data_IF_061789026369
#
_entry.id   IF_061789026369
#
_cell.length_a   1.000
_cell.length_b   1.000
_cell.length_c   1.000
_cell.angle_alpha   90.00
_cell.angle_beta   90.00
_cell.angle_gamma   90.00
#
_symmetry.space_group_name_H-M   'P 1'
#
loop_
_entity.id
_entity.type
_entity.pdbx_description
1 polymer ?
#
# COMPACT_ATOMS: atom_id res chain seq x y z
N UNK A 1 -6.71 -8.25 6.21
CA UNK A 1 -5.02 -7.52 5.55
C UNK A 1 -4.99 -6.38 5.37
N UNK A 2 -3.84 -5.76 6.30
CA UNK A 2 -3.79 -4.59 6.44
C UNK A 2 -3.38 -3.88 5.52
N UNK A 3 -3.97 -2.55 5.10
CA UNK A 3 -3.71 -1.66 3.82
C UNK A 3 -2.29 -1.44 3.50
N UNK A 4 -1.30 -1.32 4.37
CA UNK A 4 0.05 -1.22 3.82
C UNK A 4 0.56 -2.79 3.48
N UNK A 5 0.35 -3.65 3.83
CA UNK A 5 0.72 -4.69 3.25
C UNK A 5 -0.38 -5.11 1.86
N UNK A 6 -0.74 -4.60 1.96
CA UNK A 6 -1.36 -4.70 0.00
C UNK A 6 -0.40 -3.73 -0.33
N UNK A 7 -0.57 -2.91 -0.34
CA UNK A 7 0.74 -1.87 -1.02
C UNK A 7 1.68 -2.62 -1.07
N UNK A 8 2.30 -3.23 -0.24
CA UNK A 8 3.41 -3.25 0.33
C UNK A 8 3.57 -5.18 -0.95
N UNK A 9 2.85 -5.74 -0.81
CA UNK A 9 2.74 -6.72 -2.04
C UNK A 9 2.65 -5.99 -3.67
N UNK A 10 1.87 -5.04 -3.46
CA UNK A 10 2.34 -4.45 -5.07
C UNK A 10 3.49 -4.03 -5.51
N UNK A 11 4.08 -3.50 -4.73
CA UNK A 11 5.39 -3.50 -4.29
C UNK A 11 6.73 -4.27 -4.99
N UNK A 12 6.41 -5.67 -4.15
CA UNK A 12 6.97 -7.15 -4.47
C UNK A 12 6.85 -7.21 -5.65
N UNK A 13 5.90 -7.32 -6.39
CA UNK A 13 5.35 -7.89 -7.41
C UNK A 13 5.70 -7.36 -8.60
N UNK A 14 5.88 -5.81 -8.40
CA UNK A 14 6.50 -5.23 -9.06
C UNK A 14 7.80 -4.93 -9.36
N UNK A 15 8.64 -5.68 -8.39
CA UNK A 15 10.00 -6.00 -8.29
C UNK A 15 10.51 -4.67 -7.88
N UNK A 16 9.79 -3.95 -7.17
CA UNK A 16 10.65 -2.63 -6.44
C UNK A 16 11.12 -2.76 -5.17
N UNK A 17 10.52 -3.62 -4.58
CA UNK A 17 11.29 -4.05 -3.38
C UNK A 17 11.58 -5.72 -3.05
N UNK A 18 12.36 -6.36 -2.31
CA UNK A 18 12.31 -7.61 -2.37
C UNK A 18 12.25 -7.96 -1.10
N UNK A 19 12.25 -7.32 -0.27
CA UNK A 19 11.37 -7.73 1.30
C UNK A 19 9.90 -7.02 1.78
N UNK A 20 9.19 -7.64 2.48
CA UNK A 20 7.56 -6.70 2.44
C UNK A 20 8.25 -6.13 3.87
N UNK A 21 8.74 -6.38 4.93
CA UNK A 21 9.18 -5.06 5.84
C UNK A 21 9.81 -3.84 5.46
N UNK A 22 10.20 -3.68 4.37
CA UNK A 22 11.53 -3.02 3.32
C UNK A 22 10.69 -2.29 3.20
N UNK A 23 9.76 -2.74 1.97
CA UNK A 23 8.37 -1.81 1.33
C UNK A 23 7.30 -1.06 2.47
N UNK A 24 7.11 -1.69 3.17
CA UNK A 24 5.88 -1.52 4.34
C UNK A 24 6.75 -0.12 5.34
N UNK A 25 7.84 -0.02 5.25
CA UNK A 25 8.87 0.74 6.35
C UNK A 25 8.93 2.42 5.09
N UNK A 26 9.30 1.96 4.27
CA UNK A 26 8.94 2.86 3.08
C UNK A 26 7.41 3.30 2.76
N UNK A 27 6.48 2.57 2.50
CA UNK A 27 5.53 3.06 2.70
C UNK A 27 5.14 4.11 3.91
N UNK A 28 5.44 3.50 4.89
CA UNK A 28 4.72 4.56 6.31
C UNK A 28 5.70 5.77 6.33
N UNK A 29 7.37 5.78 5.75
CA UNK A 29 7.43 7.36 5.65
C UNK A 29 6.75 7.85 4.78
N UNK A 30 6.47 7.34 3.44
CA UNK A 30 5.72 8.08 2.31
C UNK A 30 4.13 8.68 2.73
N UNK A 31 3.96 7.90 3.81
CA UNK A 31 2.45 8.17 4.94
C UNK A 31 2.91 9.43 5.11
N UNK A 32 4.10 9.38 6.23
CA UNK A 32 4.01 10.48 6.84
C UNK A 32 4.63 11.97 6.47
N UNK A 33 5.30 11.80 5.32
CA UNK A 33 5.77 12.68 4.31
C UNK A 33 4.93 13.53 3.79
N UNK A 34 3.71 12.69 3.09
CA UNK A 34 2.32 13.06 2.67
C UNK A 34 1.52 13.76 3.38
N UNK A 35 1.17 12.75 4.53
CA UNK A 35 -0.26 13.34 5.15
C UNK A 35 0.41 13.63 6.76
N UNK A 36 1.37 14.35 7.26
CA UNK A 36 1.39 14.92 8.67
C UNK A 36 0.13 15.09 9.39
N UNK A 37 -0.66 15.64 8.75
CA UNK A 37 -1.90 15.46 9.79
C UNK A 37 -2.82 14.40 10.08
N UNK A 38 -2.16 12.98 9.69
CA UNK A 38 -3.30 12.24 9.67
C UNK A 38 -2.08 10.64 10.16
N UNK A 39 -2.94 9.91 11.27
CA UNK A 39 -2.48 8.82 11.74
C UNK A 39 -2.20 7.97 10.85
N UNK A 40 -1.20 7.10 10.57
CA UNK A 40 -0.64 5.79 9.77
C UNK A 40 -1.80 5.00 10.63
N UNK A 41 -1.54 4.51 11.45
CA UNK A 41 -2.10 3.28 12.39
C UNK A 41 -3.61 3.57 12.34
N UNK A 42 -3.76 4.58 12.78
CA UNK A 42 -5.38 4.99 12.35
C UNK A 42 -5.78 4.61 10.90
N UNK A 43 -4.91 4.99 9.56
CA UNK A 43 -5.32 4.62 8.36
C UNK A 43 -5.03 3.45 8.15
N UNK A 44 -4.13 2.78 8.50
CA UNK A 44 -3.84 1.25 8.55
C UNK A 44 -4.68 0.27 8.97
N UNK A 45 -6.28 0.44 8.61
CA UNK A 45 -6.98 -0.61 8.60
C UNK A 45 -7.25 -1.88 8.41
N UNK A 46 -7.62 -3.01 8.26
CA UNK A 46 -7.89 -4.16 7.72
C UNK A 46 -8.96 -4.42 6.34
N UNK A 47 -8.42 -4.48 5.15
CA UNK A 47 -9.45 -4.73 3.78
C UNK A 47 -9.73 -5.93 4.39
N UNK A 48 -10.95 -6.39 3.28
CA UNK A 48 -10.91 -7.93 3.15
C UNK A 48 -10.13 -8.25 2.14
N UNK A 49 -9.75 -9.66 2.04
CA UNK A 49 -8.87 -10.32 1.43
C UNK A 49 -9.20 -10.32 -0.07
N UNK A 50 -10.76 -10.37 -0.40
CA UNK A 50 -10.95 -10.22 -1.46
C UNK A 50 -10.98 -8.89 -2.27
N UNK A 51 -11.46 -7.97 -1.40
CA UNK A 51 -10.48 -6.63 -2.23
C UNK A 51 -9.33 -6.49 -2.09
N UNK A 52 -8.57 -7.08 -0.93
CA UNK A 52 -7.36 -6.57 -1.54
C UNK A 52 -6.80 -7.25 -2.13
N UNK A 53 -6.58 -8.55 -2.78
CA UNK A 53 -6.47 -9.32 -3.96
C UNK A 53 -6.85 -9.03 -5.12
N UNK A 54 -7.97 -8.26 -4.94
CA UNK A 54 -8.54 -7.58 -6.61
C UNK A 54 -7.59 -6.25 -6.50
N UNK A 55 -7.24 -5.44 -5.60
CA UNK A 55 -6.57 -4.44 -5.86
C UNK A 55 -4.75 -5.00 -6.49
N UNK A 56 -4.59 -5.33 -5.41
CA UNK A 56 -3.20 -6.41 -5.71
C UNK A 56 -3.16 -6.57 -7.19
N UNK A 57 -4.19 -7.48 -7.60
CA UNK A 57 -3.81 -8.00 -9.45
C UNK A 57 -4.20 -6.99 -10.39
N UNK A 58 -4.70 -5.85 -10.09
CA UNK A 58 -4.90 -4.75 -10.90
C UNK A 58 -3.73 -4.00 -11.23
N UNK A 59 -2.99 -3.77 -9.84
CA UNK A 59 -1.65 -3.15 -9.92
C UNK A 59 -0.59 -3.89 -10.51
N UNK A 60 -0.22 -5.75 -10.89
CA UNK A 60 0.43 -6.26 -10.98
C UNK A 60 0.81 -6.24 -12.66
N UNK A 61 -0.14 -5.59 -13.63
CA UNK A 61 -0.45 -5.10 -14.91
C UNK A 61 0.41 -3.91 -15.28
N UNK A 62 0.78 -3.05 -14.04
CA UNK A 62 1.47 -1.35 -13.90
C UNK A 62 2.61 -1.71 -14.16
N UNK A 63 3.03 -0.80 -15.26
CA UNK A 63 4.71 -0.58 -15.29
C UNK A 63 5.32 -0.12 -13.93
N UNK A 64 4.58 0.88 -13.34
CA UNK A 64 4.61 1.36 -12.26
C UNK A 64 4.20 1.50 -10.99
N UNK A 65 4.17 1.26 -9.93
CA UNK A 65 3.52 1.31 -8.54
C UNK A 65 3.45 2.83 -8.36
N UNK A 66 2.33 3.52 -8.02
CA UNK A 66 2.17 4.91 -7.48
C UNK A 66 1.68 4.91 -6.32
N UNK A 67 3.03 4.55 -5.18
CA UNK A 67 2.01 4.51 -4.01
C UNK A 67 1.24 5.45 -3.21
N UNK A 68 1.67 6.77 -3.46
CA UNK A 68 0.73 7.80 -2.74
C UNK A 68 -0.79 7.69 -3.72
N UNK A 69 -0.92 7.14 -4.49
CA UNK A 69 -2.65 6.91 -5.08
C UNK A 69 -3.04 6.31 -4.91
N UNK A 70 -2.24 4.52 -4.11
CA UNK A 70 -2.88 3.39 -3.81
C UNK A 70 -3.50 3.95 -1.37
N UNK A 71 -2.23 4.81 -1.26
CA UNK A 71 -2.89 5.32 0.11
C UNK A 71 -4.14 6.18 -0.75
N UNK A 72 -4.57 7.03 -1.20
CA UNK A 72 -5.35 7.48 -1.47
C UNK A 72 -6.84 6.61 -1.67
N UNK A 73 -6.40 5.59 -2.75
CA UNK A 73 -7.64 4.76 -3.34
C UNK A 73 -7.77 3.83 -2.04
N UNK A 74 -7.26 3.65 -0.78
CA UNK A 74 -7.20 2.48 0.16
C UNK A 74 -7.68 3.49 1.61
N UNK A 75 -7.88 5.07 1.46
CA UNK A 75 -8.94 5.78 2.38
C UNK A 75 -10.30 5.30 2.21
N UNK A 76 -10.61 5.56 0.88
CA UNK A 76 -11.85 4.82 0.90
C UNK A 76 -12.70 3.15 1.47
N UNK A 77 -11.60 2.36 1.82
CA UNK A 77 -11.88 1.13 1.94
C UNK A 77 -12.23 0.87 3.41
#
# INVERSE_FOLDING_TARGET
MKKVSIIAQCLINAKSFSEMSEAESSIKKVFNDSYADHSFDEWNTDVSTLSANRIISLVAGASKVRVRGLIQELWNH
#
